data_IF_772055846477
#
_entry.id   IF_772055846477
#
_cell.length_a   1.000
_cell.length_b   1.000
_cell.length_c   1.000
_cell.angle_alpha   90.00
_cell.angle_beta   90.00
_cell.angle_gamma   90.00
#
_symmetry.space_group_name_H-M   'P 1'
#
loop_
_entity.id
_entity.type
_entity.pdbx_description
1 polymer ?
#
# COMPACT_ATOMS: atom_id res chain seq x y z
N UNK A 1 -15.79 10.16 -2.90
CA UNK A 1 -14.40 10.22 -3.19
C UNK A 1 -13.64 9.46 -3.09
N UNK A 2 -13.79 8.31 -4.30
CA UNK A 2 -13.35 7.07 -4.16
C UNK A 2 -11.90 7.59 -4.52
N UNK A 3 -10.63 7.09 -3.91
CA UNK A 3 -9.46 7.08 -4.15
C UNK A 3 -8.98 5.79 -4.69
N UNK A 4 -9.63 6.03 -6.51
CA UNK A 4 -8.60 5.35 -7.08
C UNK A 4 -7.34 4.82 -7.24
N UNK A 5 -6.76 4.26 -6.92
CA UNK A 5 -5.16 3.68 -7.02
C UNK A 5 -4.94 3.20 -8.06
N UNK A 6 -4.01 4.14 -9.00
CA UNK A 6 -3.68 3.51 -10.42
C UNK A 6 -2.57 2.40 -10.11
N UNK A 7 -3.80 0.93 -10.62
CA UNK A 7 -3.12 -0.34 -10.40
C UNK A 7 -1.44 -0.47 -11.21
N UNK A 8 -1.36 0.53 -11.94
CA UNK A 8 0.44 0.77 -12.81
C UNK A 8 1.12 1.09 -11.23
N UNK A 9 0.70 2.09 -10.83
CA UNK A 9 1.84 2.68 -9.27
C UNK A 9 1.65 1.38 -8.17
N UNK A 10 0.48 0.39 -8.34
CA UNK A 10 0.26 -0.28 -7.31
C UNK A 10 1.44 -1.63 -7.29
N UNK A 11 1.50 -2.12 -9.35
CA UNK A 11 2.24 -2.93 -9.37
C UNK A 11 4.07 -2.29 -9.18
N UNK A 12 3.82 -1.15 -9.63
CA UNK A 12 5.42 -0.49 -9.42
C UNK A 12 5.96 -0.47 -7.80
N UNK A 13 4.45 -0.29 -7.11
CA UNK A 13 4.92 -0.03 -5.31
C UNK A 13 5.19 -1.62 -5.32
N UNK A 14 4.54 -3.05 -5.49
CA UNK A 14 5.41 -4.26 -4.78
C UNK A 14 6.41 -4.50 -5.29
N UNK A 15 6.87 -3.88 -6.67
CA UNK A 15 7.97 -4.52 -7.25
C UNK A 15 9.06 -3.26 -6.27
N UNK A 16 9.02 -2.53 -5.92
CA UNK A 16 9.89 -1.60 -5.48
C UNK A 16 10.31 -1.84 -4.30
N UNK A 17 9.21 -1.84 -3.18
CA UNK A 17 8.83 -2.27 -1.75
C UNK A 17 8.91 -3.58 -1.63
N UNK A 18 9.03 -4.29 -2.48
CA UNK A 18 7.99 -5.79 -1.75
C UNK A 18 6.50 -6.00 -0.81
N UNK A 19 6.14 -4.76 -0.50
CA UNK A 19 4.40 -5.02 -0.18
C UNK A 19 3.83 -4.54 -0.60
N UNK A 20 2.87 -4.89 -0.54
CA UNK A 20 1.67 -4.34 -0.86
C UNK A 20 0.96 -3.34 -0.33
N UNK A 21 0.46 -2.33 -1.33
CA UNK A 21 -0.44 -1.25 -0.18
C UNK A 21 -1.81 -1.76 0.94
N UNK A 22 -2.04 -3.08 0.47
CA UNK A 22 -3.32 -3.54 1.92
C UNK A 22 -2.38 -4.07 2.78
N UNK A 23 -1.01 -4.33 2.72
CA UNK A 23 -0.19 -4.65 3.96
C UNK A 23 1.01 -3.66 4.72
N UNK A 24 1.05 -2.54 3.57
CA UNK A 24 1.39 -1.45 4.38
C UNK A 24 0.54 -0.96 4.96
N UNK A 25 -1.02 -0.78 4.90
CA UNK A 25 -2.03 -0.36 5.50
C UNK A 25 -2.19 -0.87 7.02
N UNK A 26 -1.67 -1.77 7.11
CA UNK A 26 -1.68 -2.23 8.57
C UNK A 26 -0.82 -2.12 10.09
N UNK A 27 0.12 -0.95 9.13
CA UNK A 27 1.38 -0.46 9.87
C UNK A 27 0.67 1.24 10.03
N UNK A 28 -0.03 1.47 9.78
CA UNK A 28 -0.64 2.75 10.00
C UNK A 28 -1.85 2.47 10.63
N UNK A 29 -2.52 1.51 10.68
CA UNK A 29 -3.77 0.45 11.44
C UNK A 29 -3.45 0.86 12.88
N UNK A 30 -2.06 0.46 12.79
CA UNK A 30 -1.60 -0.07 15.02
C UNK A 30 -0.29 0.77 15.02
N UNK A 31 -0.92 1.66 15.38
CA UNK A 31 0.47 2.94 15.92
C UNK A 31 1.11 2.72 16.81
N UNK A 32 1.08 0.96 17.58
CA UNK A 32 2.30 1.40 19.28
C UNK A 32 2.82 0.03 18.80
N UNK A 33 3.69 -0.34 17.56
CA UNK A 33 4.63 -1.09 17.38
C UNK A 33 5.79 -0.18 17.21
#
# INVERSE_FOLDING_TARGET
MEFEWDQSKAASNLKKHGVSFKEAKTVFDNPWR
#
